data_IF_806422846129
#
_entry.id   IF_806422846129
#
_cell.length_a   1.000
_cell.length_b   1.000
_cell.length_c   1.000
_cell.angle_alpha   90.00
_cell.angle_beta   90.00
_cell.angle_gamma   90.00
#
_symmetry.space_group_name_H-M   'P 1'
#
loop_
_entity.id
_entity.type
_entity.pdbx_description
1 polymer ?
#
# COMPACT_ATOMS: atom_id res chain seq x y z
N UNK A 1 -45.29 -11.63 -54.63
CA UNK A 1 -46.34 -11.18 -53.96
C UNK A 1 -45.94 -12.31 -52.36
N UNK A 2 -46.03 -11.51 -51.25
CA UNK A 2 -46.15 -12.38 -49.70
C UNK A 2 -44.77 -12.32 -49.13
N UNK A 3 -44.08 -12.24 -48.28
CA UNK A 3 -45.04 -11.14 -46.87
C UNK A 3 -44.05 -11.01 -46.44
N UNK A 4 -43.08 -10.06 -45.44
CA UNK A 4 -42.80 -9.80 -44.08
C UNK A 4 -43.77 -10.51 -43.21
N UNK A 5 -43.33 -10.37 -41.71
CA UNK A 5 -41.55 -10.37 -41.29
C UNK A 5 -41.42 -11.49 -40.02
N UNK A 6 -40.18 -11.22 -39.08
CA UNK A 6 -40.30 -11.14 -37.94
C UNK A 6 -38.97 -10.74 -37.37
N UNK A 7 -39.01 -9.10 -36.22
CA UNK A 7 -37.88 -9.74 -35.23
C UNK A 7 -37.65 -10.50 -34.50
N UNK A 8 -35.80 -10.32 -34.25
CA UNK A 8 -35.57 -11.62 -33.69
C UNK A 8 -34.71 -10.25 -32.63
N UNK A 9 -35.12 -10.57 -31.29
CA UNK A 9 -34.78 -9.54 -30.16
C UNK A 9 -34.09 -10.83 -29.10
N UNK A 10 -32.92 -10.69 -28.68
CA UNK A 10 -31.89 -11.42 -28.68
C UNK A 10 -31.49 -10.53 -26.99
N UNK A 11 -32.54 -11.27 -25.66
CA UNK A 11 -32.24 -11.15 -24.29
C UNK A 11 -31.64 -12.37 -24.44
N UNK A 12 -30.70 -12.00 -23.76
CA UNK A 12 -29.48 -12.79 -23.24
C UNK A 12 -29.79 -12.92 -21.63
N UNK A 13 -29.88 -13.77 -20.97
CA UNK A 13 -30.56 -13.90 -20.05
C UNK A 13 -29.24 -15.06 -19.41
N UNK A 14 -28.35 -14.99 -18.99
CA UNK A 14 -27.62 -15.68 -18.36
C UNK A 14 -27.81 -15.71 -16.51
N UNK A 15 -29.00 -16.17 -16.50
CA UNK A 15 -29.08 -16.80 -14.76
C UNK A 15 -27.96 -18.03 -14.74
N UNK A 16 -26.84 -18.04 -13.94
CA UNK A 16 -25.76 -18.62 -13.28
C UNK A 16 -26.61 -19.44 -11.73
N UNK A 17 -26.84 -20.85 -12.65
CA UNK A 17 -27.24 -21.79 -11.68
C UNK A 17 -26.67 -22.92 -11.35
N UNK A 18 -25.51 -22.85 -9.73
CA UNK A 18 -24.96 -23.78 -9.27
C UNK A 18 -25.85 -24.25 -8.48
N UNK A 19 -26.28 -25.55 -8.32
CA UNK A 19 -26.92 -26.32 -7.05
C UNK A 19 -26.07 -27.26 -6.27
N UNK A 20 -26.90 -27.47 -5.10
CA UNK A 20 -25.90 -27.56 -3.67
C UNK A 20 -25.55 -29.12 -3.55
N UNK A 21 -24.61 -29.27 -2.99
CA UNK A 21 -24.62 -30.33 -2.45
C UNK A 21 -24.92 -30.73 -1.43
N UNK A 22 -25.58 -31.84 -1.04
CA UNK A 22 -26.03 -32.32 -0.11
C UNK A 22 -24.86 -33.15 1.23
N UNK A 23 -24.44 -33.23 1.96
CA UNK A 23 -25.00 -33.34 3.73
C UNK A 23 -24.34 -34.90 4.00
N UNK A 24 -23.22 -34.97 4.96
CA UNK A 24 -23.12 -35.76 6.03
C UNK A 24 -23.11 -35.49 7.34
N UNK A 25 -23.83 -35.29 8.34
CA UNK A 25 -23.78 -35.35 9.49
C UNK A 25 -22.98 -36.44 10.15
N UNK A 26 -22.43 -35.96 11.49
CA UNK A 26 -23.13 -35.68 13.10
C UNK A 26 -22.31 -34.46 13.82
N UNK A 27 -22.53 -34.21 14.85
CA UNK A 27 -22.26 -32.83 15.70
C UNK A 27 -21.20 -32.69 16.15
N UNK A 28 -20.70 -31.05 16.57
CA UNK A 28 -20.19 -31.10 17.85
C UNK A 28 -19.69 -30.00 17.38
N UNK A 29 -20.76 -28.16 17.83
CA UNK A 29 -20.59 -27.14 18.45
C UNK A 29 -19.58 -26.88 20.04
N UNK A 30 -18.36 -25.94 19.98
CA UNK A 30 -19.00 -25.05 20.83
C UNK A 30 -18.17 -23.70 19.69
N UNK A 31 -19.30 -22.51 19.90
CA UNK A 31 -19.12 -21.55 19.27
C UNK A 31 -18.17 -20.76 20.48
N UNK A 32 -17.01 -20.08 19.22
CA UNK A 32 -16.43 -18.81 19.79
C UNK A 32 -17.12 -17.77 19.16
N UNK A 33 -17.64 -16.92 19.36
CA UNK A 33 -17.76 -15.61 19.74
C UNK A 33 -16.94 -15.32 20.35
N UNK A 34 -15.67 -14.68 19.85
CA UNK A 34 -15.09 -13.96 20.45
C UNK A 34 -14.70 -12.34 19.62
N UNK A 35 -15.54 -11.72 19.76
CA UNK A 35 -15.57 -10.20 19.35
C UNK A 35 -13.72 -9.68 20.11
N UNK A 36 -12.74 -9.75 19.72
CA UNK A 36 -11.84 -9.43 19.83
C UNK A 36 -12.62 -7.94 20.35
N UNK A 37 -12.79 -7.30 21.46
CA UNK A 37 -12.85 -5.79 22.23
C UNK A 37 -10.98 -5.95 22.21
N UNK A 38 -10.42 -4.96 20.80
CA UNK A 38 -9.43 -4.43 21.29
C UNK A 38 -9.55 -3.41 22.49
N UNK A 39 -9.15 -3.78 23.78
CA UNK A 39 -9.34 -3.15 24.76
C UNK A 39 -8.40 -2.16 24.69
N UNK A 40 -8.64 -0.90 24.74
CA UNK A 40 -8.21 0.67 24.50
C UNK A 40 -7.66 1.05 25.74
N UNK A 41 -6.49 0.43 26.09
CA UNK A 41 -5.81 0.15 27.78
C UNK A 41 -4.06 -0.08 27.43
N UNK A 42 -3.33 0.68 27.38
CA UNK A 42 -1.55 0.25 27.66
C UNK A 42 -1.22 0.48 26.08
N UNK A 43 -1.31 1.18 25.10
CA UNK A 43 0.27 0.91 24.46
C UNK A 43 1.26 2.33 25.77
N UNK A 44 1.67 1.08 26.44
CA UNK A 44 3.09 1.11 26.92
C UNK A 44 4.29 1.91 25.92
N UNK A 45 4.32 3.13 26.36
CA UNK A 45 5.26 3.85 25.46
C UNK A 45 6.49 2.83 25.15
N UNK A 46 6.21 2.45 24.08
CA UNK A 46 7.67 2.00 22.92
C UNK A 46 7.54 3.54 22.34
N UNK A 47 9.18 3.78 23.11
CA UNK A 47 9.89 5.46 21.92
C UNK A 47 10.44 4.76 20.73
N UNK A 48 9.71 3.86 20.09
CA UNK A 48 9.70 3.81 18.38
C UNK A 48 10.93 5.18 17.95
N UNK A 49 11.96 5.00 17.95
CA UNK A 49 13.18 6.17 17.32
C UNK A 49 12.55 6.17 15.79
N UNK A 50 11.65 6.65 15.32
CA UNK A 50 11.74 6.87 14.05
C UNK A 50 12.56 7.95 13.29
N UNK A 51 12.80 7.45 11.73
CA UNK A 51 13.94 8.37 11.40
C UNK A 51 12.78 9.72 10.58
N UNK A 52 11.81 9.07 10.65
CA UNK A 52 10.55 9.69 9.69
C UNK A 52 10.46 11.18 10.91
N UNK A 53 10.28 12.70 9.99
CA UNK A 53 10.21 13.67 10.76
C UNK A 53 8.44 14.12 10.50
N UNK A 54 8.17 15.30 11.32
CA UNK A 54 6.52 15.01 11.63
C UNK A 54 6.78 16.44 11.11
N UNK A 55 7.38 16.94 10.24
CA UNK A 55 7.57 18.57 10.11
C UNK A 55 6.34 18.91 8.73
N UNK A 56 5.90 18.29 8.09
CA UNK A 56 4.81 17.95 7.02
C UNK A 56 3.39 17.46 7.49
N UNK A 57 3.45 16.94 8.94
CA UNK A 57 2.00 16.36 8.58
C UNK A 57 1.39 17.53 9.18
N UNK A 58 -0.39 17.35 8.93
CA UNK A 58 -0.89 18.78 9.71
C UNK A 58 -1.00 18.32 11.00
N UNK A 59 -1.09 19.03 12.19
CA UNK A 59 -1.03 19.03 13.35
C UNK A 59 -2.13 18.48 13.91
N UNK A 60 -3.69 18.60 13.36
CA UNK A 60 -4.63 18.09 13.26
C UNK A 60 -5.16 16.92 13.24
N UNK A 61 -3.82 16.09 11.99
CA UNK A 61 -4.03 14.66 11.74
C UNK A 61 -3.00 14.04 12.71
N UNK A 62 -2.31 14.38 13.61
CA UNK A 62 -0.42 13.99 13.54
C UNK A 62 -0.82 13.31 14.86
N UNK A 63 -1.83 13.10 15.69
CA UNK A 63 -1.99 12.08 16.31
C UNK A 63 -2.32 10.63 15.98
N UNK A 64 -3.26 10.58 14.62
CA UNK A 64 -3.57 9.46 14.18
C UNK A 64 -2.73 8.84 13.08
N UNK A 65 -1.73 10.43 12.41
CA UNK A 65 -0.32 9.60 11.65
C UNK A 65 0.66 9.07 12.50
N UNK A 66 0.92 9.46 13.53
CA UNK A 66 1.71 9.16 14.91
C UNK A 66 1.31 7.40 15.15
N UNK A 67 0.32 7.51 15.71
CA UNK A 67 -0.01 5.70 15.81
C UNK A 67 -0.37 4.83 14.51
N UNK A 68 -0.90 5.64 13.57
CA UNK A 68 -0.32 4.54 12.62
C UNK A 68 1.02 4.01 11.96
N UNK A 69 2.35 5.46 12.16
CA UNK A 69 3.59 5.34 11.93
C UNK A 69 3.97 3.97 13.07
N UNK A 70 3.53 3.77 14.18
CA UNK A 70 3.64 3.02 15.10
C UNK A 70 3.63 1.51 14.63
N UNK A 71 2.16 1.67 14.32
CA UNK A 71 1.61 0.46 13.68
C UNK A 71 2.53 -0.13 12.27
N UNK A 72 3.00 0.72 11.61
CA UNK A 72 3.86 0.23 10.59
C UNK A 72 5.32 -0.10 10.61
N UNK A 73 5.62 0.57 11.80
CA UNK A 73 7.01 0.51 12.51
C UNK A 73 7.03 -1.09 12.82
N UNK A 74 6.07 -1.19 13.87
CA UNK A 74 5.91 -2.57 14.84
C UNK A 74 5.92 -4.03 13.64
N UNK A 75 5.72 -3.64 12.29
CA UNK A 75 5.55 -4.98 11.12
C UNK A 75 6.65 -4.73 10.03
N UNK A 76 7.12 -3.59 9.83
CA UNK A 76 8.22 -2.89 9.00
C UNK A 76 9.17 -2.71 9.29
N UNK A 77 9.56 -2.59 10.96
CA UNK A 77 10.34 -1.94 10.73
C UNK A 77 10.74 -0.36 11.06
N UNK A 78 11.64 0.32 11.45
CA UNK A 78 12.25 1.73 11.66
C UNK A 78 12.13 2.12 10.08
N UNK A 79 10.96 2.77 9.87
CA UNK A 79 10.91 3.84 8.33
C UNK A 79 11.71 4.82 8.46
N UNK A 80 12.60 5.17 6.99
CA UNK A 80 13.26 5.89 6.57
C UNK A 80 12.23 7.38 6.44
N UNK A 81 13.34 9.14 6.24
CA UNK A 81 12.81 9.71 6.29
C UNK A 81 12.52 9.76 4.80
N UNK A 82 11.70 10.89 4.08
CA UNK A 82 11.20 11.36 2.91
C UNK A 82 12.24 11.17 1.81
N UNK A 83 13.17 12.12 1.89
CA UNK A 83 14.46 12.17 0.70
C UNK A 83 15.13 11.24 0.91
N UNK A 84 15.65 10.29 1.98
CA UNK A 84 16.21 9.16 1.89
C UNK A 84 15.23 8.13 1.19
N UNK A 85 14.32 8.04 1.11
CA UNK A 85 13.23 7.16 0.52
C UNK A 85 12.66 7.70 -1.35
N UNK A 86 13.24 9.08 -1.69
CA UNK A 86 12.96 9.53 -2.69
C UNK A 86 14.48 9.15 -3.73
N UNK A 87 15.77 9.43 -3.02
CA UNK A 87 17.00 9.05 -3.53
C UNK A 87 17.23 7.87 -3.59
N UNK A 88 16.67 6.55 -2.51
CA UNK A 88 16.94 5.47 -2.59
C UNK A 88 16.21 4.67 -4.23
N UNK A 89 14.92 5.40 -4.21
CA UNK A 89 14.12 4.80 -5.49
C UNK A 89 14.79 5.34 -6.95
N UNK A 90 14.85 6.27 -6.68
CA UNK A 90 15.51 7.12 -7.87
C UNK A 90 16.80 6.57 -8.08
N UNK A 91 17.88 6.21 -7.57
CA UNK A 91 19.10 5.03 -7.43
C UNK A 91 19.20 3.99 -7.87
N UNK A 92 17.37 3.42 -7.64
CA UNK A 92 17.65 1.97 -7.76
C UNK A 92 16.94 2.03 -9.25
N UNK A 93 15.80 2.96 -9.51
CA UNK A 93 15.54 3.20 -10.78
C UNK A 93 16.27 3.37 -11.94
N UNK A 94 17.21 3.83 -11.51
CA UNK A 94 18.53 4.84 -12.87
C UNK A 94 19.41 3.50 -12.75
N UNK A 95 19.22 2.45 -12.08
CA UNK A 95 20.46 1.56 -12.06
C UNK A 95 19.76 0.26 -12.72
N UNK A 96 18.26 0.05 -12.84
CA UNK A 96 17.70 -0.66 -13.64
C UNK A 96 17.60 -0.69 -14.81
N UNK A 97 17.44 0.71 -15.35
CA UNK A 97 17.37 1.14 -16.63
C UNK A 97 19.10 0.52 -17.42
N UNK A 98 19.76 0.34 -16.62
CA UNK A 98 20.98 0.10 -17.27
C UNK A 98 20.69 -0.69 -18.67
N UNK A 99 20.94 -0.71 -19.62
CA UNK A 99 20.71 -1.94 -20.63
C UNK A 99 22.25 -2.84 -20.63
N UNK A 100 23.24 -3.02 -19.85
CA UNK A 100 24.12 -3.53 -19.94
C UNK A 100 23.84 -4.30 -18.35
N UNK A 101 23.18 -4.77 -17.93
CA UNK A 101 23.30 -5.68 -16.48
C UNK A 101 23.13 -6.91 -16.91
N UNK A 102 23.76 -7.95 -16.08
CA UNK A 102 23.85 -8.88 -16.41
C UNK A 102 22.49 -9.52 -15.47
N UNK A 103 22.06 -10.77 -15.66
CA UNK A 103 20.91 -11.11 -14.98
C UNK A 103 21.18 -11.23 -13.29
N UNK A 104 22.26 -11.44 -12.82
CA UNK A 104 22.33 -12.10 -11.53
C UNK A 104 22.66 -10.18 -10.86
N UNK A 105 22.97 -9.29 -11.18
CA UNK A 105 23.09 -7.78 -10.86
C UNK A 105 21.45 -7.15 -11.02
N UNK A 106 20.66 -7.74 -11.72
CA UNK A 106 19.41 -7.22 -11.69
C UNK A 106 18.76 -8.11 -11.00
N UNK A 107 18.79 -9.19 -10.44
CA UNK A 107 18.12 -10.18 -8.98
C UNK A 107 18.92 -9.01 -7.73
N UNK A 108 19.64 -8.40 -7.68
CA UNK A 108 20.35 -7.70 -6.70
C UNK A 108 19.45 -6.29 -6.80
N UNK A 109 19.36 -5.74 -7.68
CA UNK A 109 18.46 -4.92 -8.02
C UNK A 109 17.24 -4.33 -7.38
N UNK A 110 16.43 -5.91 -7.63
CA UNK A 110 14.86 -6.40 -7.21
C UNK A 110 15.14 -6.56 -5.85
N UNK A 111 15.78 -7.37 -5.11
CA UNK A 111 16.51 -7.46 -3.58
C UNK A 111 16.28 -6.03 -2.78
N UNK A 112 17.46 -5.36 -3.58
CA UNK A 112 17.07 -4.03 -3.00
C UNK A 112 15.80 -3.22 -2.60
N UNK A 113 15.16 -3.22 -4.18
CA UNK A 113 13.75 -2.74 -4.07
C UNK A 113 12.83 -3.10 -3.04
N UNK A 114 12.78 -4.33 -2.84
CA UNK A 114 12.09 -5.03 -1.50
C UNK A 114 12.37 -4.12 -0.40
N UNK A 115 13.96 -4.48 -0.27
CA UNK A 115 14.38 -3.63 0.87
C UNK A 115 13.75 -2.09 0.98
N UNK A 116 13.78 -1.46 0.34
CA UNK A 116 13.66 0.32 0.30
C UNK A 116 11.84 0.05 0.37
N UNK A 117 11.22 -0.80 -0.33
CA UNK A 117 9.23 -0.88 -0.03
C UNK A 117 9.42 -0.88 1.49
N UNK A 118 9.90 -1.94 2.00
CA UNK A 118 9.80 -2.11 3.27
C UNK A 118 10.33 -0.83 4.44
N UNK A 119 11.66 -0.11 4.16
CA UNK A 119 11.86 0.94 4.86
C UNK A 119 10.66 2.05 4.51
N UNK A 120 10.20 2.25 3.33
CA UNK A 120 9.48 3.34 3.15
C UNK A 120 7.99 3.38 3.26
N UNK A 121 7.50 2.32 3.54
CA UNK A 121 5.93 1.68 4.09
C UNK A 121 5.07 2.83 4.16
N UNK A 122 5.81 3.76 5.21
CA UNK A 122 4.84 4.95 5.91
C UNK A 122 4.28 5.66 4.58
N UNK A 123 5.04 5.88 3.76
CA UNK A 123 4.66 7.00 2.65
C UNK A 123 3.75 6.34 1.59
N UNK A 124 4.04 5.01 1.54
CA UNK A 124 2.50 4.21 0.50
C UNK A 124 1.18 3.93 1.27
N UNK A 125 1.38 3.69 2.68
CA UNK A 125 -0.44 3.51 3.24
C UNK A 125 -0.34 4.38 3.84
N UNK A 126 0.27 5.91 4.26
CA UNK A 126 0.06 6.66 4.65
C UNK A 126 -0.09 8.15 3.57
N UNK A 127 -0.35 7.77 2.52
CA UNK A 127 -0.11 8.85 1.44
C UNK A 127 -1.41 9.52 1.47
N UNK A 128 -1.21 10.70 1.70
CA UNK A 128 -2.32 11.85 1.93
C UNK A 128 -2.56 12.79 0.48
N UNK A 129 -2.20 12.55 -0.86
CA UNK A 129 -1.73 12.80 -1.93
C UNK A 129 -3.14 12.68 -2.35
N UNK A 130 -4.53 13.22 -2.26
CA UNK A 130 -5.96 12.50 -2.59
C UNK A 130 -6.24 13.35 -3.63
N UNK A 131 -5.89 14.52 -3.12
CA UNK A 131 -5.95 16.28 -4.40
C UNK A 131 -4.96 16.57 -5.52
N UNK A 132 -5.25 17.25 -6.70
CA UNK A 132 -4.51 17.61 -7.45
C UNK A 132 -3.28 18.90 -6.83
N UNK A 133 -3.58 19.81 -5.49
CA UNK A 133 -3.10 20.15 -4.99
C UNK A 133 -1.71 19.77 -4.03
N UNK A 134 -2.18 18.67 -3.17
CA UNK A 134 -1.37 17.68 -2.84
C UNK A 134 -0.45 17.16 -3.48
N UNK A 135 -0.62 16.44 -4.78
CA UNK A 135 0.07 15.80 -5.53
C UNK A 135 1.06 16.87 -6.45
N UNK A 136 0.73 17.84 -6.87
CA UNK A 136 1.64 18.77 -6.78
C UNK A 136 2.89 19.48 -5.99
N UNK A 137 2.26 19.71 -4.69
CA UNK A 137 3.08 19.62 -3.26
C UNK A 137 4.31 18.39 -3.11
N UNK A 138 3.68 17.37 -3.40
CA UNK A 138 4.18 16.37 -3.07
C UNK A 138 5.70 16.44 -4.44
N UNK A 139 4.76 16.38 -5.80
CA UNK A 139 5.82 16.27 -6.77
C UNK A 139 7.00 17.53 -6.41
N UNK A 140 6.36 18.44 -6.30
CA UNK A 140 7.66 19.63 -5.42
C UNK A 140 8.70 19.33 -4.41
N UNK A 141 8.28 18.60 -3.69
CA UNK A 141 8.90 17.91 -2.54
C UNK A 141 9.63 16.83 -3.08
N UNK A 142 9.78 15.91 -3.89
CA UNK A 142 10.48 14.96 -4.89
C UNK A 142 11.64 16.07 -5.79
N UNK A 143 11.23 16.90 -5.86
CA UNK A 143 11.79 17.61 -6.87
C UNK A 143 13.08 18.52 -6.14
N UNK A 144 12.53 18.83 -4.77
CA UNK A 144 13.64 19.45 -4.15
C UNK A 144 15.23 18.55 -3.47
N UNK A 145 13.73 17.37 -3.28
CA UNK A 145 15.25 16.51 -2.54
C UNK A 145 16.04 15.93 -3.46
N UNK A 146 15.71 15.78 -4.91
CA UNK A 146 16.59 15.36 -6.05
C UNK A 146 17.55 16.62 -6.27
N UNK A 147 17.23 18.10 -6.30
CA UNK A 147 18.17 18.90 -6.98
C UNK A 147 19.15 19.17 -5.57
N UNK A 148 18.96 19.10 -4.19
CA UNK A 148 19.78 19.01 -3.04
C UNK A 148 20.84 18.04 -3.25
N UNK A 149 20.51 16.88 -3.52
CA UNK A 149 21.23 15.60 -3.88
C UNK A 149 22.00 16.00 -4.84
N UNK A 150 22.20 16.92 -5.81
CA UNK A 150 22.77 17.57 -6.92
C UNK A 150 23.96 18.46 -6.39
N UNK A 151 23.48 19.29 -5.18
CA UNK A 151 24.40 20.07 -4.93
C UNK A 151 26.31 19.74 -4.81
#
# INVERSE_FOLDING_TARGET
>A
MNKLPLLFGFLLLFSCSEEPSKENKDPENPTVDTAIVVDSAVVDTIEIKSDYTMDNVDPKVRQEFKANLAQIEKKHGVQWDFCTCVLANDSLNTAAQNPNLSDLEFDKIMERFDVVEEKCKAFRVQNPNQTPEERARHEKKVSDCLKEAKK
#
